data_IF_239823912385
#
_entry.id   IF_239823912385
#
_cell.length_a   1.000
_cell.length_b   1.000
_cell.length_c   1.000
_cell.angle_alpha   90.00
_cell.angle_beta   90.00
_cell.angle_gamma   90.00
#
_symmetry.space_group_name_H-M   'P 1'
#
loop_
_entity.id
_entity.type
_entity.pdbx_description
1 polymer ?
#
# COMPACT_ATOMS: atom_id res chain seq x y z
N UNK A 1 -6.57 -9.95 -4.71
CA UNK A 1 -7.17 -9.21 -4.29
C UNK A 1 -6.86 -7.97 -4.75
N UNK A 2 -6.01 -7.50 -5.68
CA UNK A 2 -5.62 -6.74 -6.59
C UNK A 2 -5.68 -6.48 -7.97
N UNK A 3 -6.25 -6.15 -8.92
CA UNK A 3 -5.76 -6.66 -9.81
C UNK A 3 -4.81 -6.10 -11.15
N UNK A 4 -4.49 -6.83 -11.85
CA UNK A 4 -3.09 -6.88 -12.08
C UNK A 4 -2.76 -5.55 -13.06
N UNK A 5 -4.00 -5.18 -13.21
CA UNK A 5 -3.76 -3.96 -14.52
C UNK A 5 -3.58 -2.76 -13.22
N UNK A 6 -4.09 -2.89 -12.21
CA UNK A 6 -3.68 -1.61 -10.90
C UNK A 6 -2.49 -1.90 -10.29
N UNK A 7 -1.92 -3.08 -10.58
CA UNK A 7 -0.45 -3.34 -9.80
C UNK A 7 0.53 -3.01 -10.82
N UNK A 8 -0.01 -3.12 -12.55
CA UNK A 8 0.97 -2.33 -12.91
C UNK A 8 1.18 -1.18 -13.46
N UNK A 9 0.23 -0.30 -12.96
CA UNK A 9 0.37 1.46 -13.04
C UNK A 9 1.45 1.79 -11.53
N UNK A 10 1.70 1.03 -10.63
CA UNK A 10 2.51 1.55 -9.64
C UNK A 10 3.86 1.76 -9.69
N UNK A 11 4.58 2.73 -8.87
CA UNK A 11 5.51 3.07 -9.22
C UNK A 11 6.57 2.39 -8.31
N UNK A 12 7.68 2.41 -8.42
CA UNK A 12 8.65 2.10 -7.54
C UNK A 12 8.12 1.98 -5.96
N UNK A 13 8.14 3.25 -5.53
CA UNK A 13 7.92 3.07 -4.24
C UNK A 13 6.27 2.89 -3.69
N UNK A 14 5.29 2.61 -4.39
CA UNK A 14 4.05 2.49 -4.35
C UNK A 14 4.14 0.75 -4.53
N UNK A 15 4.92 -0.04 -5.56
CA UNK A 15 5.34 -1.31 -5.54
C UNK A 15 5.59 -1.68 -4.37
N UNK A 16 6.60 -1.14 -3.46
CA UNK A 16 7.10 -1.56 -2.16
C UNK A 16 6.05 -1.80 -1.22
N UNK A 17 5.35 -0.71 -1.05
CA UNK A 17 3.82 -0.76 -0.14
C UNK A 17 3.27 -1.54 -0.94
N UNK A 18 2.68 -2.59 -2.26
CA UNK A 18 2.03 -3.51 -2.73
C UNK A 18 2.85 -4.54 -1.82
N UNK A 19 4.27 -4.68 -2.11
CA UNK A 19 5.07 -5.66 -1.72
C UNK A 19 4.88 -6.24 -0.05
N UNK A 20 4.81 -5.30 0.56
CA UNK A 20 5.10 -5.06 1.90
C UNK A 20 3.42 -6.03 2.38
N UNK A 21 2.49 -5.15 2.02
CA UNK A 21 0.77 -6.00 1.71
C UNK A 21 0.78 -7.20 1.87
N UNK A 22 1.41 -7.35 0.40
CA UNK A 22 1.69 -9.06 0.19
C UNK A 22 2.09 -10.55 1.42
N UNK A 23 3.10 -9.40 1.82
CA UNK A 23 3.83 -10.29 2.86
C UNK A 23 3.51 -10.09 4.15
N UNK A 24 2.95 -9.06 4.55
CA UNK A 24 2.12 -8.93 6.29
C UNK A 24 0.85 -8.75 5.91
N UNK A 25 -0.58 -10.13 5.12
CA UNK A 25 -1.53 -9.48 4.89
C UNK A 25 -2.22 -9.52 6.68
N UNK A 26 -2.29 -10.26 7.15
CA UNK A 26 -2.96 -10.02 8.90
C UNK A 26 -2.32 -9.30 9.29
N UNK A 27 -1.27 -8.40 9.51
CA UNK A 27 -0.39 -7.83 10.47
C UNK A 27 -0.95 -6.24 9.48
N UNK A 28 -0.93 -5.75 8.21
CA UNK A 28 -1.81 -4.65 7.35
C UNK A 28 -3.11 -4.23 7.88
N UNK A 29 -3.85 -5.91 8.05
CA UNK A 29 -5.69 -5.57 9.13
C UNK A 29 -5.09 -4.42 10.12
N UNK A 30 -4.38 -4.64 10.78
CA UNK A 30 -4.88 -3.79 12.05
C UNK A 30 -3.53 -2.51 12.39
N UNK A 31 -2.43 -2.29 10.91
CA UNK A 31 -1.70 -1.19 11.26
C UNK A 31 -2.49 0.29 10.66
N UNK A 32 -1.87 1.37 11.06
CA UNK A 32 -2.15 2.39 10.93
C UNK A 32 -1.55 3.26 9.75
N UNK A 33 -2.07 3.79 9.02
CA UNK A 33 -1.12 4.42 7.26
C UNK A 33 0.05 4.52 8.01
N UNK A 34 0.30 5.02 9.08
CA UNK A 34 1.43 5.68 9.59
C UNK A 34 2.71 4.35 9.40
N UNK A 35 2.15 3.40 9.99
CA UNK A 35 2.94 2.09 10.77
C UNK A 35 3.05 1.71 9.29
N UNK A 36 1.96 1.38 8.01
CA UNK A 36 2.30 0.78 6.72
C UNK A 36 3.51 1.63 5.72
N UNK A 37 3.65 2.80 5.78
CA UNK A 37 4.33 3.54 5.60
C UNK A 37 5.51 3.50 5.97
N UNK A 38 6.17 3.32 7.33
CA UNK A 38 7.31 3.22 8.36
C UNK A 38 7.96 1.59 7.70
N UNK A 39 6.68 0.63 7.84
CA UNK A 39 6.89 -0.45 7.09
C UNK A 39 8.10 -0.69 5.99
N UNK A 40 7.16 0.04 4.76
CA UNK A 40 7.79 -0.23 3.42
C UNK A 40 8.89 0.84 3.02
N UNK A 41 9.27 1.63 4.01
CA UNK A 41 10.31 2.54 3.81
C UNK A 41 9.75 3.80 2.64
N UNK A 42 8.60 3.87 2.95
CA UNK A 42 8.03 5.25 1.93
C UNK A 42 7.41 6.04 2.95
N UNK A 43 6.85 7.11 1.95
CA UNK A 43 5.95 8.53 2.71
C UNK A 43 4.56 7.55 3.36
N UNK A 44 3.96 8.32 4.08
CA UNK A 44 2.51 8.27 4.50
C UNK A 44 1.80 8.74 2.81
N UNK A 45 2.17 10.06 2.25
CA UNK A 45 1.79 10.15 0.51
C UNK A 45 1.68 9.09 -0.04
N UNK A 46 3.24 8.80 -0.38
CA UNK A 46 2.86 7.04 -0.92
C UNK A 46 2.02 6.50 -1.04
N UNK A 47 1.48 6.01 0.95
CA UNK A 47 0.91 5.49 0.95
C UNK A 47 -0.59 5.91 0.57
N UNK A 48 -1.24 7.35 0.66
CA UNK A 48 -1.84 7.74 0.17
C UNK A 48 -2.68 7.12 -1.53
N UNK A 49 -1.14 7.47 -2.47
CA UNK A 49 -1.44 7.71 -3.56
C UNK A 49 -1.47 6.13 -3.84
N UNK A 50 -1.47 5.24 -3.27
CA UNK A 50 -1.38 3.24 -3.39
C UNK A 50 -2.72 3.67 -3.52
N UNK A 51 -3.34 3.87 -2.48
CA UNK A 51 -4.49 3.39 -1.69
C UNK A 51 -5.54 3.91 -3.36
N UNK A 52 -5.29 5.46 -3.64
CA UNK A 52 -5.95 5.82 -4.79
C UNK A 52 -5.87 4.89 -5.86
N UNK A 53 -4.99 4.61 -5.83
CA UNK A 53 -4.79 3.79 -7.58
C UNK A 53 -5.24 2.17 -7.43
N UNK A 54 -4.85 2.01 -6.21
CA UNK A 54 -6.12 0.94 -5.87
C UNK A 54 -7.30 0.39 -5.85
N UNK A 55 -7.69 2.16 -5.82
CA UNK A 55 -9.38 1.98 -5.40
C UNK A 55 -9.98 1.81 -3.71
N UNK A 56 -8.36 1.97 -2.94
CA UNK A 56 -8.91 1.86 -1.45
C UNK A 56 -9.42 3.05 -1.16
N UNK A 57 -11.09 3.25 -0.77
CA UNK A 57 -11.10 4.32 -0.02
C UNK A 57 -11.30 4.27 1.32
N UNK A 58 -9.66 5.26 1.14
CA UNK A 58 -9.29 5.30 2.86
C UNK A 58 -8.86 4.51 3.45
N UNK A 59 -8.08 4.59 3.88
CA UNK A 59 -7.27 3.30 4.60
C UNK A 59 -7.47 3.55 5.87
N UNK A 60 -8.24 2.73 6.29
CA UNK A 60 -8.44 2.73 7.88
C UNK A 60 -8.51 1.58 8.63
#
# INVERSE_FOLDING_TARGET
MFKYEQVKDLNDLELEVYNYIMRHQEKVLEMKIRELAEGSHVSTTTVLRFCKKMGCNGYS
#
